data_IF_161889635115
#
_entry.id   IF_161889635115
#
_cell.length_a   1.000
_cell.length_b   1.000
_cell.length_c   1.000
_cell.angle_alpha   90.00
_cell.angle_beta   90.00
_cell.angle_gamma   90.00
#
_symmetry.space_group_name_H-M   'P 1'
#
loop_
_entity.id
_entity.type
_entity.pdbx_description
1 polymer ?
#
# COMPACT_ATOMS: atom_id res chain seq x y z
N UNK A 1 13.71 -8.47 18.27
CA UNK A 1 13.09 -8.31 17.15
C UNK A 1 13.85 -8.90 15.79
N UNK A 2 12.60 -9.50 14.80
CA UNK A 2 13.56 -10.58 13.71
C UNK A 2 13.24 -9.23 12.61
N UNK A 3 14.06 -9.68 11.84
CA UNK A 3 14.85 -8.72 10.20
C UNK A 3 13.36 -8.13 9.69
N UNK A 4 12.22 -8.91 9.84
CA UNK A 4 10.86 -8.60 9.11
C UNK A 4 10.74 -7.72 9.58
N UNK A 5 10.16 -8.13 11.02
CA UNK A 5 9.93 -6.77 11.88
C UNK A 5 10.33 -5.49 11.85
N UNK A 6 11.69 -5.47 11.70
CA UNK A 6 12.65 -3.82 11.51
C UNK A 6 12.40 -3.90 10.12
N UNK A 7 12.25 -4.59 9.29
CA UNK A 7 11.57 -3.77 7.57
C UNK A 7 10.16 -3.36 8.17
N UNK A 8 9.51 -3.51 7.85
CA UNK A 8 7.96 -3.54 8.73
C UNK A 8 7.84 -1.86 9.20
N UNK A 9 8.86 -1.86 10.29
CA UNK A 9 9.32 -0.95 10.92
C UNK A 9 9.61 0.50 10.36
N UNK A 10 10.42 -0.06 9.51
CA UNK A 10 11.47 1.23 8.12
C UNK A 10 10.24 1.31 7.50
N UNK A 11 9.57 0.63 6.91
CA UNK A 11 8.49 1.27 6.08
C UNK A 11 7.55 1.48 6.54
N UNK A 12 7.12 1.15 7.95
CA UNK A 12 5.91 2.29 8.19
C UNK A 12 6.56 3.73 8.77
N UNK A 13 7.60 4.01 9.33
CA UNK A 13 8.62 5.10 9.36
C UNK A 13 8.81 6.32 8.32
N UNK A 14 9.32 5.43 7.03
CA UNK A 14 8.94 5.87 5.77
C UNK A 14 7.65 6.62 5.27
N UNK A 15 6.55 6.04 5.70
CA UNK A 15 5.32 6.56 5.24
C UNK A 15 4.99 7.26 5.75
N UNK A 16 5.12 7.26 7.90
CA UNK A 16 4.76 8.26 8.60
C UNK A 16 5.15 9.68 8.33
N UNK A 17 6.81 9.51 7.77
CA UNK A 17 7.37 10.85 7.19
C UNK A 17 7.25 11.83 6.17
N UNK A 18 6.31 10.68 5.58
CA UNK A 18 5.34 11.27 3.94
C UNK A 18 4.11 11.87 4.55
N UNK A 19 3.84 11.63 5.94
CA UNK A 19 2.43 11.92 6.29
C UNK A 19 1.27 11.31 6.09
N UNK A 20 1.80 9.56 5.96
CA UNK A 20 0.60 8.71 6.01
C UNK A 20 0.64 8.08 7.30
N UNK A 21 -0.85 8.31 8.05
CA UNK A 21 -1.23 7.35 8.82
C UNK A 21 -1.30 5.69 8.82
N UNK A 22 -0.73 5.10 8.99
CA UNK A 22 -0.17 3.60 9.30
C UNK A 22 -0.50 2.55 10.30
N UNK A 23 -1.30 1.24 9.53
CA UNK A 23 -1.74 0.66 10.04
C UNK A 23 -1.26 -0.97 9.83
N UNK A 24 -1.07 -2.04 10.67
CA UNK A 24 -1.00 -2.96 9.94
C UNK A 24 -3.16 -4.12 9.78
N UNK A 25 -3.20 -4.88 9.27
CA UNK A 25 -4.73 -4.92 9.24
C UNK A 25 -4.48 -6.70 9.54
N UNK A 26 -5.26 -7.40 10.13
CA UNK A 26 -5.66 -8.67 10.03
C UNK A 26 -7.04 -8.87 10.13
N UNK A 27 -7.10 -9.85 8.99
CA UNK A 27 -8.26 -10.28 8.25
C UNK A 27 -8.73 -11.17 8.80
N UNK A 28 -9.80 -11.29 9.43
CA UNK A 28 -10.32 -12.67 10.32
C UNK A 28 -11.09 -13.52 9.66
N UNK A 29 -11.09 -14.86 9.80
CA UNK A 29 -11.23 -15.86 9.06
C UNK A 29 -13.52 -16.24 9.61
N UNK A 30 -14.10 -16.43 9.02
CA UNK A 30 -15.42 -16.89 9.60
C UNK A 30 -15.41 -18.04 10.72
N UNK A 31 -14.22 -19.00 10.67
CA UNK A 31 -13.78 -19.78 11.47
C UNK A 31 -12.60 -19.12 13.13
N UNK A 32 -13.55 -19.22 13.96
CA UNK A 32 -12.98 -18.68 15.18
C UNK A 32 -12.02 -19.02 15.68
N UNK A 33 -10.85 -18.50 15.70
CA UNK A 33 -9.53 -18.91 15.92
C UNK A 33 -8.84 -18.14 14.93
N UNK A 34 -8.96 -18.47 13.43
CA UNK A 34 -8.39 -18.73 12.26
C UNK A 34 -8.11 -16.54 11.40
N UNK A 35 -7.01 -16.61 11.58
CA UNK A 35 -6.86 -15.43 10.88
C UNK A 35 -6.66 -16.00 9.09
N UNK A 36 -7.52 -15.46 8.01
CA UNK A 36 -7.35 -15.62 6.89
C UNK A 36 -6.47 -14.84 6.10
N UNK A 37 -5.90 -14.03 6.29
CA UNK A 37 -4.82 -12.86 5.88
C UNK A 37 -3.91 -11.96 6.85
N UNK A 38 -2.96 -11.87 6.69
CA UNK A 38 -2.62 -10.38 7.48
C UNK A 38 -2.13 -9.35 6.11
N UNK A 39 -2.07 -8.28 6.35
CA UNK A 39 -2.01 -7.03 5.49
C UNK A 39 -0.55 -6.31 6.49
N UNK A 40 0.85 -6.44 5.61
CA UNK A 40 1.68 -5.84 6.65
C UNK A 40 1.41 -4.36 6.80
N UNK A 41 1.26 -3.70 6.23
CA UNK A 41 0.38 -1.87 5.53
C UNK A 41 -0.53 -1.78 4.90
N UNK A 42 -1.71 -0.65 5.66
CA UNK A 42 -2.62 0.04 5.08
C UNK A 42 -2.55 1.18 5.37
N UNK A 43 -1.92 2.23 4.64
CA UNK A 43 -1.78 3.36 4.94
C UNK A 43 -2.78 4.52 4.25
N UNK A 44 -3.10 5.63 5.13
CA UNK A 44 -3.69 6.92 4.76
C UNK A 44 -2.84 7.91 4.65
N UNK A 45 -3.25 8.94 3.64
CA UNK A 45 -2.75 10.32 3.88
C UNK A 45 -4.10 11.15 3.08
N UNK A 46 -4.21 12.18 3.89
CA UNK A 46 -5.05 13.81 3.71
C UNK A 46 -4.74 14.47 2.93
N UNK A 47 -5.43 14.69 1.53
CA UNK A 47 -5.44 15.40 0.90
C UNK A 47 -4.58 17.20 1.16
N UNK A 48 -4.91 17.71 2.46
CA UNK A 48 -4.55 18.83 3.11
C UNK A 48 -3.10 18.76 3.64
N UNK A 49 -3.05 17.51 3.66
CA UNK A 49 -1.48 16.88 5.21
C UNK A 49 -0.76 18.17 5.08
N UNK A 50 -0.45 18.99 6.06
CA UNK A 50 0.67 19.73 6.07
C UNK A 50 1.35 19.44 7.32
N UNK A 51 3.12 19.53 7.24
CA UNK A 51 4.07 19.37 8.55
C UNK A 51 5.32 20.68 8.15
N UNK A 52 5.01 21.60 8.49
CA UNK A 52 5.96 23.04 7.94
C UNK A 52 7.32 22.74 8.65
N UNK A 53 7.46 22.27 9.80
CA UNK A 53 8.18 22.48 10.67
C UNK A 53 9.44 21.26 10.01
N UNK A 54 9.10 20.32 9.58
CA UNK A 54 9.75 19.13 9.19
C UNK A 54 11.30 19.73 8.57
N UNK A 55 10.49 20.62 7.59
CA UNK A 55 11.89 21.36 6.82
C UNK A 55 12.35 20.87 5.28
N UNK A 56 11.76 18.98 5.38
CA UNK A 56 11.89 18.13 4.27
C UNK A 56 10.59 17.99 3.58
N UNK A 57 10.96 17.85 2.62
CA UNK A 57 9.26 17.39 1.65
C UNK A 57 9.41 16.19 1.07
N UNK A 58 7.93 15.79 1.03
CA UNK A 58 7.72 14.30 1.29
C UNK A 58 8.09 13.57 -0.27
N UNK A 59 8.26 12.41 0.16
CA UNK A 59 9.23 11.78 -0.91
C UNK A 59 8.91 11.83 -2.42
N UNK A 60 9.21 12.34 -3.15
CA UNK A 60 9.06 12.86 -4.64
C UNK A 60 8.51 11.43 -5.59
N UNK A 61 9.32 10.07 -5.08
CA UNK A 61 9.12 8.86 -5.70
C UNK A 61 8.06 8.58 -5.31
N UNK A 62 7.18 8.57 -4.22
CA UNK A 62 5.73 8.21 -3.96
C UNK A 62 5.01 8.59 -5.00
N UNK A 63 5.11 10.00 -5.32
CA UNK A 63 4.10 9.92 -6.97
C UNK A 63 2.37 10.24 -6.43
N UNK A 64 2.47 10.81 -4.72
CA UNK A 64 1.39 10.80 -3.89
C UNK A 64 0.25 11.72 -4.93
N UNK A 65 -1.23 11.72 -4.75
CA UNK A 65 -2.20 12.50 -5.25
C UNK A 65 -2.35 13.41 -4.38
N UNK A 66 -2.69 14.64 -4.79
CA UNK A 66 -2.77 16.09 -3.90
C UNK A 66 -4.21 16.48 -3.63
N UNK A 67 -4.94 15.88 -4.60
CA UNK A 67 -6.83 15.99 -4.35
C UNK A 67 -7.47 15.11 -3.74
N UNK A 68 -6.87 14.17 -3.22
CA UNK A 68 -7.76 12.93 -2.91
C UNK A 68 -7.03 11.98 -1.74
N UNK A 69 -8.20 11.73 -1.07
CA UNK A 69 -7.60 11.09 0.26
C UNK A 69 -6.87 9.61 -0.39
N UNK A 70 -5.67 9.63 0.22
CA UNK A 70 -4.91 8.28 -0.78
C UNK A 70 -4.55 7.13 0.11
N UNK A 71 -5.31 6.25 -0.41
CA UNK A 71 -4.75 4.89 0.69
C UNK A 71 -3.85 3.94 -0.10
N UNK A 72 -3.09 3.73 0.38
CA UNK A 72 -1.91 2.44 0.09
C UNK A 72 -2.04 1.26 0.95
N UNK A 73 -2.48 0.16 0.18
CA UNK A 73 -2.70 -1.17 0.24
C UNK A 73 -1.29 -1.52 0.15
N UNK A 74 -0.33 -1.98 1.16
CA UNK A 74 1.42 -2.43 1.00
C UNK A 74 1.69 -3.91 1.61
N UNK A 75 2.45 -4.01 0.96
CA UNK A 75 3.07 -5.48 1.31
C UNK A 75 4.62 -5.12 1.35
N UNK A 76 5.55 -6.05 2.34
CA UNK A 76 6.14 -6.18 2.30
C UNK A 76 7.32 -7.46 1.75
N UNK A 77 8.21 -7.16 1.06
CA UNK A 77 9.07 -8.28 0.62
C UNK A 77 10.35 -8.09 0.60
N UNK A 78 10.91 -9.49 1.62
CA UNK A 78 12.11 -10.03 1.29
C UNK A 78 13.20 -9.79 -0.05
N UNK A 79 14.73 -10.04 0.14
CA UNK A 79 15.19 -10.42 -0.87
C UNK A 79 14.80 -11.69 -2.00
N UNK A 80 14.55 -12.53 -1.40
CA UNK A 80 14.26 -14.10 -1.85
C UNK A 80 12.91 -14.00 -2.22
N UNK A 81 11.85 -13.54 -1.86
CA UNK A 81 10.49 -13.57 -2.01
C UNK A 81 10.07 -13.03 -3.67
N UNK A 82 8.93 -13.15 -4.42
CA UNK A 82 8.77 -12.68 -5.64
C UNK A 82 7.83 -11.34 -5.57
N UNK A 83 7.98 -10.61 -6.28
CA UNK A 83 7.64 -9.14 -6.12
C UNK A 83 6.31 -9.32 -6.48
N UNK A 84 5.07 -9.81 -5.84
CA UNK A 84 3.87 -10.27 -5.98
C UNK A 84 3.59 -9.90 -5.03
N UNK A 85 2.06 -9.67 -4.20
CA UNK A 85 1.28 -9.29 -3.21
C UNK A 85 1.07 -10.82 -3.06
N UNK A 86 0.99 -11.33 -1.58
CA UNK A 86 0.54 -12.91 -0.99
C UNK A 86 -0.56 -13.46 -1.80
N UNK A 87 -0.39 -14.37 -2.06
CA UNK A 87 -0.99 -15.48 -2.44
C UNK A 87 -3.00 -14.84 -2.07
N UNK A 88 -2.94 -14.64 -0.81
CA UNK A 88 -4.55 -14.76 0.21
C UNK A 88 -4.81 -13.50 -0.53
N UNK A 89 -4.26 -12.52 -0.37
CA UNK A 89 -4.50 -11.26 -1.07
C UNK A 89 -5.36 -10.92 -2.86
N UNK A 90 -4.85 -12.17 -3.68
CA UNK A 90 -5.39 -12.05 -5.10
C UNK A 90 -5.61 -13.46 -5.44
N UNK A 91 -5.86 -14.56 -5.10
CA UNK A 91 -7.12 -15.44 -4.61
C UNK A 91 -8.22 -15.70 -3.64
N UNK A 92 -8.54 -14.99 -3.12
CA UNK A 92 -9.32 -14.83 -2.04
C UNK A 92 -9.80 -13.45 -2.46
N UNK A 93 -11.61 -13.47 -2.25
CA UNK A 93 -12.15 -12.23 -2.79
C UNK A 93 -13.37 -11.91 -1.50
N UNK A 94 -13.12 -12.90 -0.46
CA UNK A 94 -14.16 -12.63 0.79
C UNK A 94 -12.52 -11.77 1.28
N UNK A 95 -11.61 -11.67 1.13
CA UNK A 95 -10.33 -11.33 2.18
C UNK A 95 -10.45 -10.02 1.49
N UNK A 96 -10.55 -9.72 0.42
CA UNK A 96 -10.61 -8.29 -0.53
C UNK A 96 -11.56 -7.54 0.40
N UNK A 97 -12.72 -8.46 0.18
CA UNK A 97 -14.32 -7.57 0.44
C UNK A 97 -14.29 -7.20 1.93
N UNK A 98 -13.36 -8.10 3.07
CA UNK A 98 -13.26 -7.46 4.25
C UNK A 98 -12.39 -6.03 4.51
N UNK A 99 -11.28 -6.52 3.71
CA UNK A 99 -10.58 -4.94 3.69
C UNK A 99 -11.48 -3.84 3.00
N UNK A 100 -11.95 -3.89 2.07
CA UNK A 100 -12.86 -2.79 1.71
C UNK A 100 -14.01 -2.35 2.50
N UNK A 101 -14.41 -3.22 2.94
CA UNK A 101 -15.57 -2.80 4.38
C UNK A 101 -14.85 -2.71 5.87
N UNK A 102 -13.62 -2.93 5.42
CA UNK A 102 -13.01 -2.47 7.30
C UNK A 102 -12.01 -0.73 6.47
N UNK A 103 -11.86 -0.62 5.49
CA UNK A 103 -11.54 1.19 5.30
C UNK A 103 -13.20 2.31 5.44
N UNK A 104 -14.12 1.22 5.46
CA UNK A 104 -15.59 2.06 5.50
C UNK A 104 -16.10 3.52 5.04
N UNK A 105 -15.23 3.30 3.82
CA UNK A 105 -15.62 4.97 3.16
C UNK A 105 -16.67 4.67 1.53
N UNK A 106 -16.56 3.27 1.19
CA UNK A 106 -17.49 2.88 0.55
C UNK A 106 -18.81 2.66 1.00
N UNK A 107 -19.76 3.08 0.10
CA UNK A 107 -21.23 2.56 0.42
C UNK A 107 -21.78 1.20 -0.28
N UNK A 108 -22.75 0.66 0.25
CA UNK A 108 -22.92 -1.43 -0.06
C UNK A 108 -23.08 -1.13 -1.77
N UNK A 109 -23.50 -0.18 -2.34
CA UNK A 109 -23.91 -0.15 -4.09
C UNK A 109 -22.39 0.17 -4.05
N UNK A 110 -21.28 0.67 -3.60
CA UNK A 110 -19.70 0.70 -4.57
C UNK A 110 -18.95 -0.23 -4.12
N UNK A 111 -19.21 -0.68 -2.77
CA UNK A 111 -18.30 -2.01 -2.85
C UNK A 111 -17.99 -3.06 -3.62
N UNK A 112 -19.41 -3.48 -4.47
CA UNK A 112 -18.76 -4.36 -5.14
C UNK A 112 -17.72 -4.10 -6.44
N UNK A 113 -18.30 -2.60 -6.89
CA UNK A 113 -17.03 -2.48 -7.91
C UNK A 113 -15.84 -1.96 -7.04
N UNK A 114 -15.33 -1.59 -6.23
CA UNK A 114 -14.47 -1.50 -5.95
C UNK A 114 -13.58 -2.94 -5.39
N UNK A 115 -14.27 -3.76 -4.81
CA UNK A 115 -13.76 -5.14 -4.96
C UNK A 115 -13.30 -5.64 -5.99
N UNK A 116 -13.78 -5.43 -6.92
CA UNK A 116 -13.85 -6.15 -8.35
C UNK A 116 -12.35 -4.97 -9.27
N UNK A 117 -12.15 -3.76 -8.69
CA UNK A 117 -11.02 -3.42 -9.22
C UNK A 117 -9.97 -3.57 -8.46
N UNK A 118 -9.94 -3.60 -6.98
CA UNK A 118 -8.69 -3.75 -6.25
C UNK A 118 -8.42 -5.68 -6.48
N UNK A 119 -9.52 -6.01 -6.87
CA UNK A 119 -9.06 -7.65 -7.21
C UNK A 119 -8.12 -7.66 -7.72
N UNK A 120 -8.00 -7.08 -9.27
CA UNK A 120 -7.50 -6.75 -10.60
C UNK A 120 -6.00 -6.24 -10.30
N UNK A 121 -6.27 -5.36 -9.29
CA UNK A 121 -5.26 -4.42 -9.15
C UNK A 121 -3.78 -5.49 -8.39
N UNK A 122 -4.09 -6.04 -7.58
CA UNK A 122 -3.89 -6.78 -6.45
C UNK A 122 -2.83 -8.01 -7.80
N UNK A 123 -3.91 -8.70 -8.61
CA UNK A 123 -3.12 -9.98 -9.55
C UNK A 123 -1.48 -9.57 -9.76
N UNK A 124 -0.99 -10.75 -9.77
CA UNK A 124 0.49 -10.73 -10.32
C UNK A 124 0.63 -10.17 -12.22
N UNK A 125 1.36 -8.93 -12.19
CA UNK A 125 1.35 -8.27 -13.32
C UNK A 125 2.66 -9.10 -13.94
N UNK A 126 2.14 -9.48 -14.90
CA UNK A 126 3.38 -9.25 -15.98
C UNK A 126 4.66 -8.23 -15.87
N UNK A 127 5.55 -8.23 -16.21
CA UNK A 127 6.94 -7.20 -16.14
C UNK A 127 5.86 -6.17 -17.03
N UNK A 128 5.76 -4.91 -16.43
CA UNK A 128 5.22 -4.21 -17.12
C UNK A 128 6.18 -2.92 -16.56
N UNK A 129 6.86 -2.00 -17.32
CA UNK A 129 7.53 -1.01 -17.48
C UNK A 129 7.51 -0.15 -16.95
N UNK A 130 6.45 0.20 -15.74
CA UNK A 130 5.65 0.92 -15.19
C UNK A 130 6.46 2.25 -14.51
N UNK A 131 6.39 3.18 -15.17
CA UNK A 131 7.13 4.22 -14.31
C UNK A 131 6.43 4.81 -13.04
N UNK A 132 5.22 4.59 -12.98
CA UNK A 132 4.36 4.58 -12.03
C UNK A 132 3.60 3.67 -11.43
N UNK A 133 2.97 3.95 -9.99
CA UNK A 133 2.60 3.03 -8.92
C UNK A 133 0.97 2.79 -10.28
N UNK A 134 0.30 1.60 -9.75
CA UNK A 134 -0.56 1.23 -10.01
C UNK A 134 -1.70 1.92 -8.98
N UNK A 135 -2.59 3.04 -9.58
CA UNK A 135 -3.56 3.27 -8.96
C UNK A 135 -5.49 3.46 -9.70
N UNK A 136 -5.74 3.37 -8.83
CA UNK A 136 -7.24 2.95 -8.38
C UNK A 136 -7.93 4.67 -8.46
N UNK A 137 -8.95 5.41 -9.08
CA UNK A 137 -9.49 6.88 -8.89
C UNK A 137 -11.02 6.79 -8.64
N UNK A 138 -11.10 7.23 -7.19
CA UNK A 138 -12.56 7.28 -7.48
C UNK A 138 -13.18 8.34 -6.99
N UNK A 139 -14.44 8.87 -7.24
CA UNK A 139 -14.90 10.13 -7.38
C UNK A 139 -16.34 10.14 -6.65
N UNK A 140 -16.29 10.20 -5.42
CA UNK A 140 -18.16 9.34 -4.63
C UNK A 140 -18.50 10.83 -4.06
N UNK A 141 -19.60 11.13 -3.41
CA UNK A 141 -20.43 11.98 -2.75
C UNK A 141 -19.44 12.33 -1.18
N UNK A 142 -18.77 11.37 -1.16
CA UNK A 142 -18.15 11.56 0.38
C UNK A 142 -17.11 11.72 0.15
N UNK A 143 -16.40 12.42 -1.16
CA UNK A 143 -15.21 12.77 -2.17
C UNK A 143 -14.72 12.10 -2.33
N UNK A 144 -13.01 12.62 -3.08
CA UNK A 144 -12.22 11.82 -3.95
C UNK A 144 -11.09 10.84 -2.98
N UNK A 145 -10.69 9.87 -3.83
CA UNK A 145 -10.04 8.68 -3.47
C UNK A 145 -9.28 8.00 -4.33
N UNK A 146 -8.16 7.64 -3.55
CA UNK A 146 -7.37 7.09 -4.48
C UNK A 146 -6.38 6.13 -4.28
N UNK A 147 -6.46 4.87 -4.27
CA UNK A 147 -6.41 3.37 -4.27
C UNK A 147 -4.94 3.01 -4.68
N UNK A 148 -4.40 3.11 -4.47
CA UNK A 148 -2.71 2.03 -4.43
C UNK A 148 -1.90 1.18 -4.11
N UNK A 149 -1.74 0.19 -5.09
CA UNK A 149 -0.95 -0.95 -4.23
C UNK A 149 0.61 -0.88 -4.43
N UNK A 150 1.53 -0.99 -3.42
CA UNK A 150 2.64 -0.79 -3.33
C UNK A 150 3.47 -1.81 -2.52
N UNK A 151 4.29 -2.37 -3.46
CA UNK A 151 5.46 -3.39 -2.94
C UNK A 151 6.39 -2.70 -2.01
N UNK A 152 6.65 -2.69 -0.65
CA UNK A 152 8.22 -2.37 -0.01
C UNK A 152 9.04 -3.77 -0.15
N UNK A 153 10.15 -3.06 -0.81
CA UNK A 153 11.47 -4.22 -0.72
C UNK A 153 12.70 -3.59 -0.18
N UNK A 154 12.36 -3.36 1.00
CA UNK A 154 13.60 -2.77 1.90
C UNK A 154 15.26 -3.87 1.53
N UNK A 155 15.41 -4.66 1.14
CA UNK A 155 16.77 -5.79 0.73
C UNK A 155 16.60 -5.69 -0.52
N UNK A 156 15.88 -4.95 -1.28
CA UNK A 156 16.28 -4.46 -3.33
C UNK A 156 17.19 -3.45 -3.38
N UNK A 157 17.73 -3.77 -4.27
CA UNK A 157 18.77 -2.67 -5.27
C UNK A 157 17.07 -1.41 -5.61
N UNK A 158 16.99 -0.61 -6.47
CA UNK A 158 16.11 0.48 -7.14
C UNK A 158 16.03 -0.77 -8.27
N UNK A 159 14.18 -1.03 -8.46
CA UNK A 159 13.84 -1.78 -9.85
C UNK A 159 14.43 -0.86 -11.31
N UNK A 160 15.03 -1.92 -11.91
CA UNK A 160 15.15 -1.68 -13.43
C UNK A 160 13.98 -1.30 -13.78
N UNK A 161 13.96 -0.89 -15.64
CA UNK A 161 12.63 -0.43 -16.31
C UNK A 161 12.26 -1.43 -16.71
N UNK A 162 12.78 -3.08 -16.59
CA UNK A 162 12.01 -4.00 -16.86
C UNK A 162 11.50 -4.73 -16.09
N UNK A 163 11.38 -3.72 -14.60
CA UNK A 163 10.53 -4.52 -13.35
C UNK A 163 8.95 -4.02 -13.17
N UNK A 164 8.52 -4.69 -11.84
CA UNK A 164 7.33 -3.71 -11.79
C UNK A 164 7.96 -2.53 -10.68
N UNK A 165 7.19 -1.51 -10.59
CA UNK A 165 7.84 -0.09 -9.59
C UNK A 165 7.59 -0.72 -7.90
N UNK A 166 8.53 -0.90 -7.37
CA UNK A 166 8.59 -1.07 -5.57
C UNK A 166 9.74 0.19 -4.60
N UNK A 167 9.07 0.59 -3.77
CA UNK A 167 9.82 1.16 -2.84
C UNK A 167 10.73 0.44 -2.54
N UNK A 168 12.41 0.89 -3.18
CA UNK A 168 13.77 0.05 -2.14
C UNK A 168 14.18 1.09 -1.28
N UNK A 169 14.73 -0.09 -0.46
CA UNK A 169 15.49 0.27 0.80
C UNK A 169 16.29 1.89 0.89
N UNK A 170 17.06 1.72 -0.16
CA UNK A 170 18.11 2.33 -0.15
C UNK A 170 17.58 4.22 0.06
N UNK A 171 16.34 4.07 -1.00
CA UNK A 171 15.85 5.66 -1.06
C UNK A 171 14.70 5.85 0.49
N UNK A 172 14.53 4.11 1.05
CA UNK A 172 13.73 4.70 2.54
C UNK A 172 14.73 5.45 3.33
N UNK A 173 16.15 4.69 3.40
CA UNK A 173 17.45 5.25 4.25
C UNK A 173 17.48 6.55 3.99
N UNK A 174 17.84 7.07 2.69
CA UNK A 174 17.98 8.05 2.17
C UNK A 174 17.36 9.24 2.60
N UNK A 175 15.85 9.45 2.78
CA UNK A 175 14.74 10.15 2.98
C UNK A 175 14.60 9.60 4.65
N UNK A 176 14.92 9.04 5.10
CA UNK A 176 14.90 9.07 6.94
C UNK A 176 15.74 10.20 7.06
N UNK A 177 17.30 9.86 6.79
CA UNK A 177 18.23 10.72 7.30
C UNK A 177 18.48 12.09 6.76
N UNK A 178 17.72 12.53 6.01
CA UNK A 178 17.45 13.81 5.23
C UNK A 178 17.38 14.68 6.36
#
# INVERSE_FOLDING_TARGET
MTKSELQEQLVRLFLRLNGYLTSGLIIHSSQKGNNKTELDIVAVRFPNHKQIDRQVECSKYMDYPTDSIDIIIGEVKGQKAPANFNAALHNDKDAIEKLVNWLGMFSNEQICQVQCDVFKMLQPKQINSSEKFDTLKYTFDSGNYTIRAILFCPDRPKPKNNQIKYVYGQLMLDFIWE
#
